data_IF_005208414529
#
_entry.id   IF_005208414529
#
_cell.length_a   1.000
_cell.length_b   1.000
_cell.length_c   1.000
_cell.angle_alpha   90.00
_cell.angle_beta   90.00
_cell.angle_gamma   90.00
#
_symmetry.space_group_name_H-M   'P 1'
#
loop_
_entity.id
_entity.type
_entity.pdbx_description
1 polymer ?
#
# COMPACT_ATOMS: atom_id res chain seq x y z
N UNK A 1 -4.48 11.06 -7.08
CA UNK A 1 -5.39 11.84 -6.50
C UNK A 1 -4.73 12.72 -5.41
N UNK A 2 -4.99 13.79 -5.52
CA UNK A 2 -3.77 15.05 -4.45
C UNK A 2 -5.02 16.14 -3.88
N UNK A 3 -4.17 16.88 -2.86
CA UNK A 3 -4.74 18.00 -1.80
C UNK A 3 -4.05 19.09 -2.01
N UNK A 4 -3.77 19.68 -3.07
CA UNK A 4 -2.99 20.54 -3.57
C UNK A 4 -2.23 20.23 -4.02
N UNK A 5 -0.53 20.49 -3.87
CA UNK A 5 0.23 19.97 -4.28
C UNK A 5 0.63 18.72 -3.59
N UNK A 6 0.23 18.03 -2.13
CA UNK A 6 0.23 16.72 -1.58
C UNK A 6 -0.43 15.68 -2.06
N UNK A 7 -0.01 14.35 -2.07
CA UNK A 7 -0.57 13.50 -2.88
C UNK A 7 -1.56 12.75 -1.17
N UNK A 8 -2.84 11.70 -1.88
CA UNK A 8 -4.04 11.70 -1.05
C UNK A 8 -3.95 10.03 -1.19
N UNK A 9 -3.51 9.32 -2.68
CA UNK A 9 -3.88 8.30 -2.79
C UNK A 9 -2.40 7.72 -3.98
N UNK A 10 -1.77 7.12 -2.82
CA UNK A 10 -0.81 5.91 -4.31
C UNK A 10 -1.67 4.70 -4.89
N UNK A 11 -1.15 4.27 -5.74
CA UNK A 11 -2.03 3.51 -6.87
C UNK A 11 -1.08 2.64 -7.49
N UNK A 12 -1.17 1.49 -7.49
CA UNK A 12 -0.68 0.61 -8.47
C UNK A 12 -1.42 -0.33 -9.58
N UNK A 13 -0.99 -0.72 -10.44
CA UNK A 13 -2.03 -1.71 -11.24
C UNK A 13 -0.77 -3.13 -12.16
N UNK A 14 -1.35 -3.40 -12.49
CA UNK A 14 -1.04 -5.00 -13.08
C UNK A 14 -2.35 -5.33 -13.99
N UNK A 15 -1.30 -5.53 -15.04
CA UNK A 15 -2.04 -5.89 -16.45
C UNK A 15 -2.19 -7.42 -16.77
N UNK A 16 -2.41 -8.45 -17.58
CA UNK A 16 -2.44 -9.52 -18.31
C UNK A 16 -3.27 -9.30 -19.46
N UNK A 17 -2.78 -10.38 -20.24
CA UNK A 17 -3.98 -10.82 -21.13
C UNK A 17 -5.50 -10.80 -21.06
N UNK A 18 -5.64 -11.57 -19.97
CA UNK A 18 -7.45 -11.47 -19.57
C UNK A 18 -7.73 -10.52 -18.65
N UNK A 19 -7.20 -9.98 -17.90
CA UNK A 19 -7.64 -9.48 -16.54
C UNK A 19 -6.23 -8.11 -16.27
N UNK A 20 -6.91 -7.33 -15.48
CA UNK A 20 -6.34 -5.90 -14.93
C UNK A 20 -6.73 -5.53 -13.15
N UNK A 21 -5.83 -5.59 -12.72
CA UNK A 21 -5.67 -5.25 -11.11
C UNK A 21 -5.09 -3.82 -11.54
N UNK A 22 -6.57 -3.34 -10.41
CA UNK A 22 -5.94 -1.84 -9.52
C UNK A 22 -5.84 -1.99 -8.33
N UNK A 23 -4.87 -1.45 -7.58
CA UNK A 23 -5.05 -1.58 -6.05
C UNK A 23 -4.53 -0.12 -5.33
N UNK A 24 -4.43 -0.13 -4.43
CA UNK A 24 -3.94 1.56 -4.09
C UNK A 24 -4.20 1.30 -2.82
N UNK A 25 -3.54 2.47 -1.79
CA UNK A 25 -3.91 3.14 -0.33
C UNK A 25 -3.76 4.84 -0.09
N UNK A 26 -4.97 4.58 0.54
CA UNK A 26 -5.42 5.63 1.40
C UNK A 26 -4.69 5.97 2.51
N UNK A 27 -3.85 6.76 3.01
CA UNK A 27 -3.69 7.32 4.59
C UNK A 27 -4.58 8.09 5.03
N UNK A 28 -5.11 6.84 6.32
CA UNK A 28 -6.15 8.05 6.93
C UNK A 28 -5.66 8.66 7.97
N UNK A 29 -4.29 8.50 7.99
CA UNK A 29 -3.95 9.27 9.35
C UNK A 29 -2.40 9.72 8.74
N UNK A 30 -1.73 10.36 9.66
CA UNK A 30 -0.54 11.03 9.61
C UNK A 30 1.12 9.64 9.40
N UNK A 31 0.46 8.05 9.61
CA UNK A 31 0.96 6.90 10.24
C UNK A 31 1.92 6.74 9.08
N UNK A 32 2.22 7.25 7.66
CA UNK A 32 2.86 7.18 6.23
C UNK A 32 4.03 7.84 7.01
N UNK A 33 4.16 9.09 7.45
CA UNK A 33 5.24 9.31 7.96
C UNK A 33 6.47 8.27 8.86
N UNK A 34 5.91 7.44 9.52
CA UNK A 34 6.92 6.65 10.27
C UNK A 34 7.70 5.33 9.07
N UNK A 35 6.94 5.45 8.24
CA UNK A 35 7.96 5.22 6.76
C UNK A 35 9.56 4.98 7.26
N UNK A 36 9.65 6.40 7.46
CA UNK A 36 11.12 6.77 7.21
C UNK A 36 12.44 6.03 8.85
N UNK A 37 11.41 5.90 9.80
CA UNK A 37 11.82 4.99 10.33
C UNK A 37 12.58 3.68 10.26
N UNK A 38 11.92 2.79 9.41
CA UNK A 38 12.10 1.63 8.83
C UNK A 38 13.27 1.90 7.78
N UNK A 39 13.59 2.78 7.52
CA UNK A 39 14.77 2.19 6.29
C UNK A 39 16.10 2.79 7.13
N UNK A 40 16.97 1.77 6.81
CA UNK A 40 18.64 1.69 7.04
C UNK A 40 19.34 2.87 6.54
N UNK A 41 18.80 4.34 7.23
CA UNK A 41 19.21 5.86 7.42
C UNK A 41 19.71 6.62 7.96
N UNK A 42 20.56 7.29 8.17
CA UNK A 42 21.10 8.57 9.12
C UNK A 42 20.35 9.38 9.66
N UNK A 43 20.58 9.61 10.73
CA UNK A 43 19.05 10.83 11.42
C UNK A 43 19.18 12.23 10.55
N UNK A 44 20.03 12.45 10.03
CA UNK A 44 20.12 13.55 9.30
C UNK A 44 19.40 13.05 7.71
N UNK A 45 19.45 12.33 6.99
CA UNK A 45 18.52 11.44 5.72
C UNK A 45 17.07 11.78 6.23
N UNK A 46 16.92 10.61 7.90
CA UNK A 46 16.09 10.53 8.05
C UNK A 46 14.85 12.02 7.94
N UNK A 47 15.89 13.15 8.50
CA UNK A 47 15.29 13.86 8.55
C UNK A 47 14.50 14.96 7.43
N UNK A 48 15.46 15.13 6.54
CA UNK A 48 15.22 15.40 5.03
C UNK A 48 14.21 14.94 4.58
N UNK A 49 14.22 12.79 4.36
CA UNK A 49 13.17 12.43 3.83
C UNK A 49 11.79 12.75 4.63
N UNK A 50 12.12 12.70 5.93
CA UNK A 50 10.29 13.27 6.66
C UNK A 50 9.89 14.95 6.41
N UNK A 51 10.62 15.45 5.36
CA UNK A 51 10.41 16.93 5.28
C UNK A 51 10.02 17.06 3.91
N UNK A 52 10.69 15.92 2.94
CA UNK A 52 10.24 15.72 1.70
C UNK A 52 8.59 14.80 1.82
N UNK A 53 8.46 14.10 2.53
CA UNK A 53 7.28 13.52 2.36
C UNK A 53 6.19 14.04 3.13
N UNK A 54 6.44 15.10 3.91
CA UNK A 54 5.34 15.85 4.67
C UNK A 54 4.68 17.06 3.48
N UNK A 55 5.94 17.45 2.57
CA UNK A 55 5.90 18.44 1.30
C UNK A 55 5.15 17.50 0.33
N UNK A 56 5.29 16.42 -0.04
CA UNK A 56 4.34 15.44 -1.01
C UNK A 56 3.33 14.77 -0.96
N UNK A 57 2.97 14.41 0.61
CA UNK A 57 1.92 13.07 1.25
C UNK A 57 1.17 13.99 2.37
N UNK A 58 -0.17 13.94 2.25
CA UNK A 58 -1.13 14.24 3.36
C UNK A 58 -2.14 12.83 3.26
N UNK A 59 -2.89 12.70 4.52
CA UNK A 59 -3.86 11.99 5.05
C UNK A 59 -4.88 12.28 5.17
N UNK A 60 -5.75 11.50 4.85
CA UNK A 60 -7.49 12.04 4.96
C UNK A 60 -7.63 12.20 6.18
N UNK A 61 -7.31 12.25 7.23
CA UNK A 61 -7.82 12.71 8.46
C UNK A 61 -6.82 14.34 8.42
N UNK A 62 -6.21 14.70 8.12
CA UNK A 62 -5.31 16.00 8.10
C UNK A 62 -6.20 16.83 7.11
N UNK A 63 -6.76 16.15 6.40
CA UNK A 63 -7.53 16.76 5.29
C UNK A 63 -8.98 17.15 5.73
N UNK A 64 -9.23 16.42 6.90
CA UNK A 64 -10.87 16.38 7.66
C UNK A 64 -10.86 15.58 8.60
N UNK A 65 -10.06 16.27 9.71
CA UNK A 65 -9.81 16.14 11.24
C UNK A 65 -10.62 15.56 12.04
N UNK A 66 -11.86 15.46 12.10
CA UNK A 66 -12.82 14.51 12.68
C UNK A 66 -13.63 13.78 11.56
N UNK A 67 -13.60 12.93 10.57
CA UNK A 67 -14.68 12.30 9.98
C UNK A 67 -14.53 10.96 9.67
N UNK A 68 -13.40 10.12 10.36
CA UNK A 68 -13.01 9.26 10.40
C UNK A 68 -12.89 8.31 11.56
N UNK A 69 -14.22 7.72 12.12
CA UNK A 69 -14.48 7.32 13.45
C UNK A 69 -14.65 5.87 13.21
N UNK A 70 -15.09 5.55 11.60
CA UNK A 70 -15.34 4.13 11.24
C UNK A 70 -14.92 3.87 10.12
N UNK A 71 -13.88 2.91 9.72
CA UNK A 71 -12.74 2.62 8.65
C UNK A 71 -14.51 1.90 7.68
N UNK A 72 -15.00 0.69 8.30
CA UNK A 72 -16.09 -0.26 7.95
C UNK A 72 -17.48 0.65 7.04
N UNK A 73 -17.73 1.21 7.72
CA UNK A 73 -18.65 2.08 6.79
C UNK A 73 -18.70 3.04 5.17
N UNK A 74 -17.11 3.29 5.43
CA UNK A 74 -16.41 4.23 4.55
C UNK A 74 -15.81 3.38 3.23
N UNK A 75 -15.30 2.25 3.78
CA UNK A 75 -14.84 1.16 2.98
C UNK A 75 -15.83 0.97 1.87
N UNK A 76 -17.03 0.16 2.30
CA UNK A 76 -18.26 -0.33 1.88
C UNK A 76 -18.58 0.84 0.77
N UNK A 77 -18.66 1.98 1.17
CA UNK A 77 -19.12 3.32 0.57
C UNK A 77 -18.38 3.69 -0.83
N UNK A 78 -17.21 3.46 -0.11
CA UNK A 78 -16.07 4.10 -1.25
C UNK A 78 -15.83 2.67 -2.49
N UNK A 79 -16.13 1.52 -2.32
CA UNK A 79 -16.47 0.59 -2.69
C UNK A 79 -17.77 0.54 -3.93
N UNK A 80 -18.92 0.53 -3.86
CA UNK A 80 -20.01 1.22 -4.29
C UNK A 80 -20.24 2.49 -5.00
N UNK A 81 -19.05 3.50 -4.74
CA UNK A 81 -19.22 4.85 -5.50
C UNK A 81 -17.64 4.24 -6.61
N UNK A 82 -17.00 3.22 -6.33
CA UNK A 82 -16.21 2.82 -7.57
C UNK A 82 -16.71 2.03 -8.93
N UNK A 83 -17.73 1.31 -8.09
CA UNK A 83 -18.51 0.89 -9.55
C UNK A 83 -19.32 1.25 -10.03
N UNK A 84 -20.02 2.26 -9.12
CA UNK A 84 -20.69 3.34 -9.87
C UNK A 84 -19.99 4.49 -10.96
N UNK A 85 -19.30 4.87 -10.37
CA UNK A 85 -17.96 5.50 -11.36
C UNK A 85 -17.53 4.81 -12.72
N UNK A 86 -17.04 3.70 -12.53
CA UNK A 86 -16.79 2.58 -13.48
C UNK A 86 -17.77 1.86 -14.67
N UNK A 87 -18.99 2.26 -13.86
CA UNK A 87 -20.51 1.72 -14.63
C UNK A 87 -19.89 0.01 -14.61
N UNK A 88 -19.88 -0.39 -14.08
CA UNK A 88 -19.75 -1.78 -13.70
C UNK A 88 -20.37 -2.78 -12.78
N UNK A 89 -21.25 -3.58 -13.26
CA UNK A 89 -22.28 -4.15 -12.37
C UNK A 89 -20.87 -5.16 -11.34
N UNK A 90 -21.62 -4.74 -9.93
CA UNK A 90 -20.84 -5.36 -8.86
C UNK A 90 -21.55 -5.27 -7.51
N UNK A 91 -21.68 -6.05 -6.70
CA UNK A 91 -21.99 -6.24 -5.13
C UNK A 91 -20.62 -6.46 -4.61
N UNK A 92 -21.01 -6.08 -2.86
CA UNK A 92 -20.21 -6.03 -1.80
C UNK A 92 -20.61 -7.73 -1.56
N UNK A 93 -19.77 -8.71 -1.55
CA UNK A 93 -19.22 -9.89 -1.45
C UNK A 93 -17.94 -10.79 -0.65
N UNK A 94 -18.22 -11.71 -0.09
CA UNK A 94 -17.11 -12.64 0.51
C UNK A 94 -16.58 -12.95 -0.36
N UNK A 95 -15.29 -13.46 -0.34
CA UNK A 95 -14.50 -14.68 -1.24
C UNK A 95 -15.24 -15.90 -1.42
N UNK A 96 -15.25 -16.57 -2.28
CA UNK A 96 -15.40 -17.82 -2.55
C UNK A 96 -14.96 -18.87 -2.16
N UNK A 97 -15.16 -20.07 -1.88
CA UNK A 97 -14.38 -21.18 -1.25
C UNK A 97 -13.52 -20.92 -2.40
N UNK A 98 -13.49 -21.17 -3.56
CA UNK A 98 -12.25 -21.50 -4.27
C UNK A 98 -10.95 -20.23 -4.00
N UNK A 99 -11.56 -19.02 -4.41
CA UNK A 99 -10.96 -17.89 -4.44
C UNK A 99 -10.24 -17.73 -3.02
N UNK A 100 -11.04 -18.06 -1.42
CA UNK A 100 -10.10 -18.35 -0.62
C UNK A 100 -8.82 -19.20 -0.01
N UNK A 101 -9.23 -20.32 -0.85
CA UNK A 101 -8.07 -21.78 -0.71
C UNK A 101 -6.66 -21.05 -2.03
N UNK A 102 -7.55 -20.10 -3.17
CA UNK A 102 -6.60 -19.66 -4.12
C UNK A 102 -5.48 -18.67 -3.50
N UNK A 103 -6.16 -17.76 -2.22
CA UNK A 103 -5.55 -16.51 -1.90
C UNK A 103 -4.87 -17.50 -1.09
N UNK A 104 -5.00 -18.55 0.18
CA UNK A 104 -4.06 -18.99 0.96
C UNK A 104 -2.90 -19.94 0.47
N UNK A 105 -3.15 -20.34 -1.17
CA UNK A 105 -1.90 -20.99 -1.27
C UNK A 105 -1.04 -19.95 -1.70
N UNK A 106 -1.43 -18.83 -2.74
CA UNK A 106 -0.53 -17.50 -3.01
C UNK A 106 0.53 -17.16 -1.26
N UNK A 107 -0.18 -16.81 -0.27
CA UNK A 107 0.45 -16.47 0.57
C UNK A 107 1.38 -17.60 0.73
N UNK A 108 1.28 -18.78 0.80
CA UNK A 108 2.18 -19.72 0.74
C UNK A 108 3.36 -19.99 0.26
N UNK A 109 2.89 -20.04 -0.91
CA UNK A 109 4.19 -19.19 -2.25
C UNK A 109 4.56 -18.39 -1.97
N UNK A 110 4.05 -17.33 -1.90
CA UNK A 110 5.07 -15.91 -1.63
C UNK A 110 6.06 -15.92 -0.14
N UNK A 111 5.67 -16.31 1.13
CA UNK A 111 6.44 -16.82 1.85
C UNK A 111 7.52 -17.78 1.63
N UNK A 112 7.48 -18.74 0.88
CA UNK A 112 8.49 -19.40 0.79
C UNK A 112 9.27 -18.38 -0.46
N UNK A 113 8.83 -17.49 -1.46
CA UNK A 113 9.46 -16.65 -1.89
C UNK A 113 10.33 -15.74 -1.71
N UNK A 114 9.26 -14.76 -0.56
CA UNK A 114 10.34 -13.69 0.75
C UNK A 114 11.97 -14.41 1.12
N UNK A 115 11.13 -15.99 2.03
CA UNK A 115 12.01 -16.54 2.55
C UNK A 115 13.62 -16.36 1.48
N UNK A 116 13.59 -16.95 0.05
CA UNK A 116 14.36 -17.44 -0.23
C UNK A 116 14.71 -15.87 -0.98
N UNK A 117 14.31 -14.92 -0.91
CA UNK A 117 14.95 -13.35 -0.86
C UNK A 117 15.89 -13.08 -0.23
N UNK A 118 15.28 -13.24 1.21
CA UNK A 118 15.94 -12.48 2.15
C UNK A 118 17.38 -13.50 2.38
N UNK A 119 17.28 -14.50 2.18
CA UNK A 119 18.58 -15.45 2.43
C UNK A 119 19.29 -14.90 1.24
N UNK A 120 19.18 -14.86 0.05
CA UNK A 120 20.36 -14.16 -1.07
C UNK A 120 20.38 -12.80 -0.75
N UNK A 121 19.75 -11.82 -0.13
CA UNK A 121 19.85 -10.80 0.48
C UNK A 121 21.24 -10.22 1.13
N UNK A 122 21.12 -11.36 2.40
CA UNK A 122 22.25 -11.84 3.54
C UNK A 122 23.56 -11.85 2.58
N UNK A 123 23.57 -12.95 2.34
CA UNK A 123 24.41 -13.30 1.41
C UNK A 123 25.74 -12.35 0.46
N UNK A 124 24.71 -11.47 -0.12
CA UNK A 124 25.12 -10.27 -0.71
C UNK A 124 25.88 -8.67 0.22
N UNK A 125 25.13 -8.77 1.37
CA UNK A 125 26.01 -8.25 2.41
C UNK A 125 26.93 -8.50 3.06
N UNK A 126 27.46 -10.23 3.50
CA UNK A 126 28.72 -10.55 3.77
C UNK A 126 29.54 -10.89 2.57
N UNK A 127 29.61 -10.21 1.55
CA UNK A 127 30.88 -10.33 0.87
C UNK A 127 31.74 -9.38 0.53
N UNK A 128 33.19 -9.26 1.86
CA UNK A 128 34.01 -8.42 1.73
C UNK A 128 34.01 -8.01 0.42
N UNK A 129 34.06 -6.47 0.53
CA UNK A 129 34.62 -5.67 -0.61
C UNK A 129 36.04 -5.79 -0.99
N UNK A 130 36.01 -6.85 -2.14
CA UNK A 130 37.72 -6.24 -2.86
C UNK A 130 38.45 -5.31 -2.49
N UNK A 131 39.18 -5.36 -2.16
CA UNK A 131 40.52 -4.63 -1.90
C UNK A 131 41.28 -4.67 -3.09
#
# INVERSE_FOLDING_TARGET
>A
MAHGERKVVGSAQRRTRDAFLQHGSIPLSPQHERLVEVFPLSEEEKRDYLEALRSHAISLGEIRAHQLEKIEPWSQKLAISLLETLKVPGEIGELTRAEALMAQELEKDHHARQEGFLKHAQIASNTPAKS
#
